data_IF_430752471659
#
_entry.id   IF_430752471659
#
_cell.length_a   1.000
_cell.length_b   1.000
_cell.length_c   1.000
_cell.angle_alpha   90.00
_cell.angle_beta   90.00
_cell.angle_gamma   90.00
#
_symmetry.space_group_name_H-M   'P 1'
#
loop_
_entity.id
_entity.type
_entity.pdbx_description
1 polymer ?
#
# COMPACT_ATOMS: atom_id res chain seq x y z
N UNK A 1 -6.56 -14.61 1.07
CA UNK A 1 -6.35 -13.41 1.52
C UNK A 1 -6.02 -13.09 2.98
N UNK A 2 -4.66 -12.15 3.50
CA UNK A 2 -4.41 -12.26 4.48
C UNK A 2 -4.62 -10.31 4.73
N UNK A 3 -5.60 -10.24 5.45
CA UNK A 3 -5.86 -8.99 6.22
C UNK A 3 -5.03 -8.69 7.57
N UNK A 4 -3.98 -7.86 7.19
CA UNK A 4 -2.84 -7.48 8.54
C UNK A 4 -3.01 -6.35 8.88
N UNK A 5 -3.54 -5.80 10.03
CA UNK A 5 -3.78 -4.48 10.86
C UNK A 5 -2.77 -4.12 11.47
N UNK A 6 -2.59 -3.45 11.85
CA UNK A 6 -1.28 -2.40 12.58
C UNK A 6 -0.36 -2.49 12.01
N UNK A 7 0.05 -2.06 10.59
CA UNK A 7 1.09 -2.36 9.94
C UNK A 7 2.85 -1.90 9.89
N UNK A 8 2.58 -0.99 11.14
CA UNK A 8 4.06 -0.25 11.07
C UNK A 8 3.81 0.36 12.09
N UNK A 9 5.01 1.21 12.67
CA UNK A 9 5.10 1.91 14.15
C UNK A 9 3.63 3.04 14.37
N UNK A 10 3.02 3.52 13.98
CA UNK A 10 1.76 3.85 13.82
C UNK A 10 0.80 3.36 15.00
N UNK A 11 1.02 2.35 14.91
CA UNK A 11 0.31 1.26 16.23
C UNK A 11 0.71 2.26 17.41
N UNK A 12 1.79 2.79 17.68
CA UNK A 12 2.04 3.28 18.96
C UNK A 12 2.64 2.46 19.94
N UNK A 13 1.88 2.55 21.45
CA UNK A 13 2.37 2.02 23.07
C UNK A 13 2.79 0.80 23.19
N UNK A 14 1.89 0.11 21.91
CA UNK A 14 2.48 -1.65 22.31
C UNK A 14 4.37 -1.60 22.26
N UNK A 15 4.67 -1.03 21.21
CA UNK A 15 5.99 -1.04 20.86
C UNK A 15 6.67 -1.69 20.01
N UNK A 16 8.27 -2.12 19.88
CA UNK A 16 8.92 -3.23 19.37
C UNK A 16 8.45 -4.51 18.98
N UNK A 17 7.58 -4.85 20.24
CA UNK A 17 7.31 -6.23 19.69
C UNK A 17 6.21 -6.83 18.64
N UNK A 18 5.37 -5.41 18.72
CA UNK A 18 4.26 -5.77 17.80
C UNK A 18 4.29 -4.83 16.72
N UNK A 19 5.19 -4.22 16.28
CA UNK A 19 6.00 -2.68 15.04
C UNK A 19 6.48 -3.35 13.87
N UNK A 20 5.70 -3.63 12.96
CA UNK A 20 6.44 -4.34 12.05
C UNK A 20 7.42 -3.62 11.32
N UNK A 21 8.43 -3.96 11.09
CA UNK A 21 9.77 -3.16 10.21
C UNK A 21 10.26 -3.68 9.05
N UNK A 22 10.50 -4.94 9.09
CA UNK A 22 11.21 -6.13 8.01
C UNK A 22 10.05 -6.49 7.31
N UNK A 23 8.54 -7.05 7.47
CA UNK A 23 7.65 -7.68 6.93
C UNK A 23 7.17 -7.35 5.75
N UNK A 24 6.89 -6.41 5.41
CA UNK A 24 6.92 -5.37 3.93
C UNK A 24 8.17 -6.10 3.08
N UNK A 25 9.28 -6.18 3.56
CA UNK A 25 10.46 -6.66 2.69
C UNK A 25 10.48 -7.85 2.55
N UNK A 26 10.06 -8.97 3.46
CA UNK A 26 10.40 -9.88 4.01
C UNK A 26 9.00 -10.88 2.83
N UNK A 27 7.87 -10.13 2.47
CA UNK A 27 6.70 -10.61 1.90
C UNK A 27 7.15 -10.43 0.61
N UNK A 28 7.83 -8.89 -0.05
CA UNK A 28 7.93 -8.59 -1.29
C UNK A 28 9.00 -9.62 -2.08
N UNK A 29 9.81 -10.26 -0.96
CA UNK A 29 10.80 -10.85 -2.02
C UNK A 29 10.43 -12.68 -1.56
N UNK A 30 9.04 -12.55 -1.19
CA UNK A 30 8.38 -14.44 -1.26
C UNK A 30 7.71 -14.40 -2.28
N UNK A 31 8.38 -15.32 -3.45
CA UNK A 31 7.61 -15.64 -4.45
C UNK A 31 6.00 -16.30 -4.96
N UNK A 32 5.62 -15.47 -5.91
CA UNK A 32 3.58 -15.59 -5.77
C UNK A 32 3.16 -15.23 -4.70
N UNK A 33 3.24 -14.13 -4.26
CA UNK A 33 2.26 -13.31 -2.64
C UNK A 33 2.39 -12.05 -3.51
N UNK A 34 1.45 -11.50 -3.15
CA UNK A 34 1.26 -9.64 -3.36
C UNK A 34 0.89 -9.06 -2.14
N UNK A 35 2.09 -8.14 -1.92
CA UNK A 35 1.64 -7.14 -0.60
C UNK A 35 1.48 -6.08 -1.03
N UNK A 36 0.34 -6.03 -0.70
CA UNK A 36 -0.50 -4.52 -0.93
C UNK A 36 -0.73 -3.84 0.37
N UNK A 37 -0.54 -2.66 0.38
CA UNK A 37 -0.44 -1.75 1.09
C UNK A 37 -0.79 -0.68 0.93
N UNK A 38 -2.07 0.19 0.88
CA UNK A 38 -3.01 1.02 0.29
C UNK A 38 -3.02 2.19 1.35
N UNK A 39 -2.98 3.29 0.67
CA UNK A 39 -3.17 4.97 1.62
C UNK A 39 -4.31 4.95 1.82
N UNK A 40 -5.37 4.69 1.12
CA UNK A 40 -6.51 5.58 1.57
C UNK A 40 -7.69 4.30 1.43
N UNK A 41 -8.88 4.67 1.25
CA UNK A 41 -10.02 4.13 1.15
C UNK A 41 -10.29 3.81 -0.42
N UNK A 42 -9.93 4.53 -1.52
CA UNK A 42 -9.60 3.82 -2.67
C UNK A 42 -8.86 2.94 -3.03
N UNK A 43 -7.69 3.16 -2.36
CA UNK A 43 -6.53 1.90 -2.62
C UNK A 43 -7.20 1.03 -1.85
N UNK A 44 -7.44 0.49 -0.53
CA UNK A 44 -7.86 -0.27 0.36
C UNK A 44 -9.18 -1.18 -0.93
N UNK A 45 -10.19 -0.22 -1.63
CA UNK A 45 -11.08 -0.97 -2.45
C UNK A 45 -10.49 -1.62 -3.78
N UNK A 46 -9.17 -0.81 -4.60
CA UNK A 46 -8.71 -1.54 -5.10
C UNK A 46 -7.89 -2.59 -5.01
N UNK A 47 -6.86 -3.03 -3.51
CA UNK A 47 -6.37 -4.10 -3.21
C UNK A 47 -7.52 -5.29 -3.10
N UNK A 48 -8.37 -4.94 -2.65
CA UNK A 48 -9.40 -6.19 -2.17
C UNK A 48 -9.90 -6.44 -3.70
N UNK A 49 -10.10 -5.70 -4.66
CA UNK A 49 -10.60 -6.26 -6.10
C UNK A 49 -9.49 -6.75 -6.45
N UNK A 50 -7.88 -6.40 -6.52
CA UNK A 50 -7.25 -7.46 -6.85
C UNK A 50 -6.98 -8.70 -6.31
N UNK A 51 -7.04 -8.44 -4.94
CA UNK A 51 -6.89 -9.57 -3.80
C UNK A 51 -7.89 -10.33 -4.35
N UNK A 52 -9.41 -10.01 -4.36
CA UNK A 52 -10.46 -11.07 -5.29
C UNK A 52 -10.15 -11.54 -6.43
N UNK A 53 -9.70 -11.12 -7.40
CA UNK A 53 -9.60 -11.34 -9.11
C UNK A 53 -8.56 -11.94 -9.11
N UNK A 54 -7.10 -12.62 -8.25
CA UNK A 54 -6.11 -13.52 -8.12
C UNK A 54 -6.69 -14.61 -7.04
N UNK A 55 -7.07 -15.40 -7.74
CA UNK A 55 -7.54 -16.71 -7.12
C UNK A 55 -6.23 -18.13 -6.81
N UNK A 56 -5.28 -17.70 -7.60
CA UNK A 56 -4.08 -18.81 -7.73
C UNK A 56 -3.05 -17.89 -7.18
N UNK A 57 -2.74 -17.20 -6.26
CA UNK A 57 -2.05 -15.79 -5.65
C UNK A 57 -2.61 -15.43 -4.29
N UNK A 58 -1.98 -15.73 -3.11
CA UNK A 58 -1.82 -15.26 -2.23
C UNK A 58 -2.20 -13.71 -2.07
N UNK A 59 -2.24 -12.65 -1.55
CA UNK A 59 -2.44 -11.29 -1.11
C UNK A 59 -2.26 -10.90 0.29
N UNK A 60 -1.12 -10.11 0.48
CA UNK A 60 -1.38 -9.92 1.96
C UNK A 60 -1.32 -7.82 1.85
N UNK A 61 -2.61 -7.65 2.54
CA UNK A 61 -3.04 -6.53 2.97
C UNK A 61 -2.64 -5.94 4.09
N UNK A 62 -1.56 -4.78 4.33
CA UNK A 62 -1.47 -4.38 5.21
C UNK A 62 -2.02 -3.01 5.46
N UNK A 63 -2.70 -2.81 6.72
CA UNK A 63 -3.56 -1.92 6.84
C UNK A 63 -3.02 -1.55 8.32
N UNK A 64 -3.90 0.48 8.16
CA UNK A 64 -3.09 1.23 9.23
C UNK A 64 -3.71 1.38 10.40
N UNK A 65 -3.37 1.23 12.23
CA UNK A 65 -3.80 1.39 12.63
C UNK A 65 -4.33 2.86 12.99
N UNK A 66 -4.36 4.25 12.29
CA UNK A 66 -4.37 5.90 12.84
C UNK A 66 -5.37 5.80 11.65
N UNK A 67 -5.71 6.75 11.60
CA UNK A 67 -6.66 7.67 10.44
C UNK A 67 -5.78 8.12 9.54
N UNK A 68 -6.25 8.27 8.18
CA UNK A 68 -5.45 8.69 7.32
C UNK A 68 -6.44 9.64 6.45
N UNK A 69 -6.05 10.39 5.70
CA UNK A 69 -7.21 11.24 4.50
C UNK A 69 -7.34 10.38 3.19
N UNK A 70 -8.17 10.93 2.95
CA UNK A 70 -8.39 10.32 1.14
C UNK A 70 -7.73 11.16 0.46
N UNK A 71 -6.70 10.74 -0.48
CA UNK A 71 -6.22 11.68 -1.43
C UNK A 71 -6.50 11.92 -2.45
N UNK A 72 -6.59 12.97 -2.97
CA UNK A 72 -6.64 13.43 -4.66
C UNK A 72 -5.58 12.27 -5.43
N UNK A 73 -6.44 11.97 -6.87
CA UNK A 73 -5.53 11.00 -7.67
C UNK A 73 -5.78 9.46 -7.15
N UNK A 74 -5.38 9.36 -6.34
CA UNK A 74 -5.83 7.58 -5.81
C UNK A 74 -7.17 6.50 -6.82
N UNK A 75 -6.71 5.42 -6.73
CA UNK A 75 -7.98 4.99 -7.84
C UNK A 75 -7.91 3.69 -7.58
N UNK A 76 -9.26 2.54 -7.24
CA UNK A 76 -9.24 1.33 -7.59
C UNK A 76 -7.84 0.40 -8.27
N UNK A 77 -8.11 1.62 -9.80
CA UNK A 77 -7.47 1.05 -11.16
C UNK A 77 -5.93 1.75 -10.67
N UNK A 78 -5.63 1.96 -10.17
CA UNK A 78 -4.01 3.01 -9.84
C UNK A 78 -3.61 1.51 -9.34
N UNK A 79 -3.99 0.55 -8.51
CA UNK A 79 -3.69 -0.33 -7.13
C UNK A 79 -3.70 -1.70 -8.22
N UNK A 80 -4.22 -1.74 -9.71
CA UNK A 80 -3.69 -3.21 -10.78
C UNK A 80 -2.79 -2.73 -11.16
N UNK A 81 -2.07 -1.47 -11.17
CA UNK A 81 -0.55 -1.04 -11.64
C UNK A 81 0.66 -1.55 -10.82
N UNK A 82 -0.13 -1.70 -9.50
CA UNK A 82 1.24 -1.70 -8.29
C UNK A 82 1.92 -0.24 -7.90
N UNK A 83 2.02 0.84 -8.87
CA UNK A 83 2.68 1.94 -8.52
C UNK A 83 2.05 2.99 -9.90
N UNK A 84 1.87 4.19 -9.38
CA UNK A 84 0.74 4.93 -10.33
C UNK A 84 1.13 6.72 -9.68
N UNK A 85 1.15 7.47 -10.86
CA UNK A 85 0.95 8.84 -10.48
C UNK A 85 -0.39 9.24 -9.92
N UNK A 86 -0.13 10.15 -8.76
CA UNK A 86 -1.52 10.38 -7.96
C UNK A 86 -1.20 11.29 -8.52
N UNK A 87 0.08 12.58 -8.77
CA UNK A 87 -0.37 13.96 -8.94
C UNK A 87 0.99 14.36 -9.19
N UNK A 88 1.24 15.33 -10.69
CA UNK A 88 2.01 15.54 -11.69
C UNK A 88 2.06 16.96 -11.97
N UNK A 89 2.96 18.04 -11.80
CA UNK A 89 2.80 19.34 -12.16
C UNK A 89 4.08 19.60 -13.23
N UNK A 90 5.22 18.40 -13.79
CA UNK A 90 6.00 18.09 -15.00
C UNK A 90 5.08 18.30 -16.18
N UNK A 91 6.73 18.64 -16.98
CA UNK A 91 6.04 19.10 -18.55
C UNK A 91 6.53 18.17 -19.34
N UNK A 92 6.33 17.17 -20.20
CA UNK A 92 7.35 16.08 -20.97
C UNK A 92 7.35 15.32 -20.62
N UNK A 93 7.00 14.69 -19.41
CA UNK A 93 7.36 13.46 -18.72
C UNK A 93 8.48 13.72 -18.11
N UNK A 94 8.96 14.89 -17.82
CA UNK A 94 10.34 14.91 -17.00
C UNK A 94 10.07 15.79 -15.84
N UNK A 95 10.22 15.34 -14.64
CA UNK A 95 9.80 15.65 -13.38
C UNK A 95 11.65 15.96 -12.80
N UNK A 96 11.64 16.83 -11.94
CA UNK A 96 12.96 17.16 -11.59
C UNK A 96 13.33 15.87 -10.29
N UNK A 97 12.10 15.62 -9.70
CA UNK A 97 12.12 14.96 -8.69
C UNK A 97 10.79 13.77 -8.56
N UNK A 98 10.55 12.55 -8.12
CA UNK A 98 10.05 11.75 -7.94
C UNK A 98 10.09 11.48 -6.90
N UNK A 99 8.99 11.59 -6.05
CA UNK A 99 8.69 11.08 -4.17
C UNK A 99 7.81 9.98 -4.79
N UNK A 100 8.28 9.04 -4.07
CA UNK A 100 6.92 7.39 -3.84
C UNK A 100 7.03 7.08 -2.49
N UNK A 101 5.71 7.45 -2.39
CA UNK A 101 5.19 6.39 -0.97
C UNK A 101 4.39 5.22 -0.96
N UNK A 102 3.90 4.97 0.24
CA UNK A 102 3.18 3.76 0.20
C UNK A 102 2.06 3.97 1.86
N UNK A 103 0.92 3.43 1.34
CA UNK A 103 0.19 2.96 3.30
C UNK A 103 -0.15 4.60 3.58
N UNK A 104 0.11 4.73 5.21
CA UNK A 104 0.65 5.85 5.75
C UNK A 104 1.60 7.07 5.31
N UNK A 105 2.31 6.88 4.37
CA UNK A 105 3.54 7.48 4.31
C UNK A 105 3.09 8.11 3.52
N UNK A 106 2.08 8.05 2.05
CA UNK A 106 1.97 8.08 0.74
C UNK A 106 0.63 9.55 0.89
#
# INVERSE_FOLDING_TARGET
IYVMTHDSIGLGEDGPTHQPIEHLASFRAMPNILMLRPADGNETAGAYKVAVQHRKTPSVLALSRQKLPQLPGTSIEGVEKGGYIISDNSSGNKPDVIVIGTGSEL
#
